data_IF_336432030513
#
_entry.id   IF_336432030513
#
_cell.length_a   1.000
_cell.length_b   1.000
_cell.length_c   1.000
_cell.angle_alpha   90.00
_cell.angle_beta   90.00
_cell.angle_gamma   90.00
#
_symmetry.space_group_name_H-M   'P 1'
#
loop_
_entity.id
_entity.type
_entity.pdbx_description
1 polymer ?
#
# COMPACT_ATOMS: atom_id res chain seq x y z
N UNK A 1 7.25 -3.66 -26.87
CA UNK A 1 6.63 -3.08 -27.57
C UNK A 1 5.34 -4.09 -27.01
N UNK A 2 5.31 -5.02 -26.15
CA UNK A 2 3.98 -5.72 -25.90
C UNK A 2 4.13 -5.20 -24.62
N UNK A 3 4.65 -5.01 -23.55
CA UNK A 3 5.30 -4.12 -22.12
C UNK A 3 4.39 -3.22 -22.03
N UNK A 4 4.41 -2.06 -22.90
CA UNK A 4 4.02 -0.98 -23.12
C UNK A 4 2.73 -0.65 -22.87
N UNK A 5 1.85 -1.72 -24.02
CA UNK A 5 0.42 -2.28 -24.00
C UNK A 5 0.27 -2.35 -22.46
N UNK A 6 0.25 -2.69 -21.66
CA UNK A 6 -0.01 -3.31 -20.42
C UNK A 6 -0.58 -2.48 -19.18
N UNK A 7 0.43 -1.22 -19.71
CA UNK A 7 0.14 -0.20 -18.76
C UNK A 7 -0.48 0.74 -19.21
N UNK A 8 -1.64 0.51 -20.29
CA UNK A 8 -1.81 1.56 -20.96
C UNK A 8 -3.47 1.44 -20.41
N UNK A 9 -4.41 2.37 -20.28
CA UNK A 9 -6.17 2.85 -20.25
C UNK A 9 -6.58 1.60 -21.45
N UNK A 10 -5.96 1.42 -22.51
CA UNK A 10 -6.21 1.09 -23.85
C UNK A 10 -5.90 -0.54 -23.69
N UNK A 11 -4.93 -1.10 -22.72
CA UNK A 11 -4.51 -2.54 -22.42
C UNK A 11 -5.85 -2.84 -21.19
N UNK A 12 -5.78 -1.77 -20.55
CA UNK A 12 -7.59 -2.04 -19.64
C UNK A 12 -8.89 -2.65 -20.37
N UNK A 13 -8.82 -1.78 -21.88
CA UNK A 13 -10.05 -2.12 -22.72
C UNK A 13 -9.82 -3.26 -23.36
N UNK A 14 -8.79 -3.63 -23.67
CA UNK A 14 -8.35 -4.76 -24.24
C UNK A 14 -8.53 -6.31 -23.41
N UNK A 15 -8.37 -6.12 -22.02
CA UNK A 15 -8.08 -6.89 -21.32
C UNK A 15 -9.89 -7.41 -20.82
N UNK A 16 -10.39 -6.03 -20.65
CA UNK A 16 -12.02 -6.18 -21.01
C UNK A 16 -12.48 -6.82 -21.98
N UNK A 17 -12.15 -6.72 -22.91
CA UNK A 17 -13.20 -7.10 -24.00
C UNK A 17 -12.46 -8.44 -24.80
N UNK A 18 -11.51 -8.97 -24.32
CA UNK A 18 -10.86 -10.09 -24.62
C UNK A 18 -10.80 -11.35 -23.47
N UNK A 19 -10.96 -10.65 -22.26
CA UNK A 19 -11.41 -11.84 -21.08
C UNK A 19 -13.17 -11.28 -19.83
N UNK A 20 -13.63 -10.32 -20.42
CA UNK A 20 -14.53 -10.04 -19.72
C UNK A 20 -14.43 -9.54 -18.54
N UNK A 21 -13.04 -8.85 -18.01
CA UNK A 21 -12.54 -8.35 -16.75
C UNK A 21 -13.86 -7.21 -17.34
N UNK A 22 -14.52 -6.78 -16.03
CA UNK A 22 -14.60 -5.35 -16.11
C UNK A 22 -14.40 -4.25 -15.92
N UNK A 23 -14.12 -3.52 -16.75
CA UNK A 23 -13.69 -2.14 -16.47
C UNK A 23 -13.77 -1.65 -15.50
N UNK A 24 -15.09 -1.37 -14.66
CA UNK A 24 -15.56 -1.29 -13.39
C UNK A 24 -14.74 -1.45 -12.21
N UNK A 25 -13.76 -2.72 -12.20
CA UNK A 25 -12.61 -2.88 -11.18
C UNK A 25 -12.38 -1.87 -10.60
N UNK A 26 -11.53 -1.14 -11.35
CA UNK A 26 -10.56 -0.03 -11.46
C UNK A 26 -11.51 1.96 -10.94
N UNK A 27 -13.02 1.54 -11.14
CA UNK A 27 -13.83 2.39 -11.12
C UNK A 27 -14.40 1.87 -9.86
N UNK A 28 -14.37 1.00 -9.10
CA UNK A 28 -15.22 0.21 -7.86
C UNK A 28 -13.87 0.81 -6.73
N UNK A 29 -12.87 0.55 -6.81
CA UNK A 29 -11.20 1.05 -6.28
C UNK A 29 -11.43 2.75 -5.86
N UNK A 30 -11.52 3.06 -7.34
CA UNK A 30 -11.49 4.57 -6.85
C UNK A 30 -12.57 5.22 -6.43
N UNK A 31 -13.80 4.58 -6.56
CA UNK A 31 -15.38 4.37 -5.56
C UNK A 31 -15.08 4.45 -3.72
N UNK A 32 -14.41 3.17 -3.74
CA UNK A 32 -14.41 2.86 -2.09
C UNK A 32 -12.95 3.67 -1.50
N UNK A 33 -12.05 4.28 -1.90
CA UNK A 33 -11.18 4.79 -1.88
C UNK A 33 -11.65 6.45 -1.29
N UNK A 34 -12.53 7.02 -2.27
CA UNK A 34 -13.45 8.26 -2.21
C UNK A 34 -14.69 8.45 -1.43
N UNK A 35 -14.99 6.72 -0.99
CA UNK A 35 -16.04 6.72 -0.07
C UNK A 35 -15.70 6.78 1.91
N UNK A 36 -13.79 5.56 1.17
CA UNK A 36 -13.18 6.26 2.43
C UNK A 36 -12.51 7.25 3.15
N UNK A 37 -12.01 7.94 2.06
CA UNK A 37 -11.36 9.21 2.73
C UNK A 37 -12.34 10.04 2.72
N UNK A 38 -13.39 9.99 2.12
CA UNK A 38 -14.70 11.29 2.54
C UNK A 38 -14.00 12.77 0.90
N UNK A 39 -14.74 13.65 1.02
CA UNK A 39 -14.67 14.38 0.26
C UNK A 39 -13.01 15.35 0.77
N UNK A 40 -12.12 15.43 0.19
CA UNK A 40 -10.85 15.83 0.30
C UNK A 40 -10.51 17.19 -0.67
N UNK A 41 -10.18 18.20 0.31
CA UNK A 41 -9.46 18.89 -0.90
C UNK A 41 -8.52 19.16 -2.35
N UNK A 42 -8.75 19.61 -3.35
CA UNK A 42 -7.48 19.16 -4.09
C UNK A 42 -6.10 19.23 -3.81
N UNK A 43 -5.66 18.63 -4.37
CA UNK A 43 -4.11 18.36 -4.01
C UNK A 43 -3.95 17.28 -2.39
N UNK A 44 -4.90 16.97 -1.99
CA UNK A 44 -4.13 15.99 -0.51
C UNK A 44 -2.99 15.11 -0.70
N UNK A 45 -2.12 15.76 0.28
CA UNK A 45 -1.07 14.35 -0.06
C UNK A 45 -1.16 12.95 0.63
N UNK A 46 -0.94 12.13 -0.35
CA UNK A 46 -0.97 10.91 0.04
C UNK A 46 0.65 10.41 -0.55
N UNK A 47 0.74 9.41 0.53
CA UNK A 47 2.17 8.14 0.25
C UNK A 47 1.70 7.01 0.05
N UNK A 48 2.03 6.70 -1.19
CA UNK A 48 2.07 4.93 -1.66
C UNK A 48 3.28 4.48 -1.42
N UNK A 49 3.41 3.72 -0.63
CA UNK A 49 4.37 2.85 -0.01
C UNK A 49 4.64 1.65 -0.74
N UNK A 50 5.63 1.02 -1.66
CA UNK A 50 5.48 -0.01 -1.99
C UNK A 50 4.48 0.19 -3.54
N UNK A 51 4.60 1.02 -4.28
CA UNK A 51 4.05 1.41 -5.14
C UNK A 51 3.94 0.88 -6.74
N UNK A 52 5.00 0.12 -6.95
CA UNK A 52 5.11 -0.66 -8.04
C UNK A 52 5.07 -0.36 -8.90
N UNK A 53 4.13 -0.63 -10.27
CA UNK A 53 4.09 0.07 -11.22
C UNK A 53 2.92 1.36 -11.16
N UNK A 54 2.83 1.51 -10.04
CA UNK A 54 1.63 2.45 -9.88
C UNK A 54 0.21 2.37 -9.97
N UNK A 55 -0.38 1.36 -10.00
CA UNK A 55 -1.99 0.82 -10.38
C UNK A 55 -2.77 1.64 -8.74
N UNK A 56 -2.11 1.46 -8.07
CA UNK A 56 -2.67 2.42 -6.61
C UNK A 56 -2.45 3.70 -6.23
N UNK A 57 -1.48 4.56 -7.00
CA UNK A 57 -0.98 5.68 -7.62
C UNK A 57 -1.98 6.48 -8.52
N UNK A 58 -2.31 5.30 -9.50
CA UNK A 58 -3.21 6.37 -10.35
C UNK A 58 -4.63 5.74 -9.70
N UNK A 59 -5.37 5.30 -8.65
CA UNK A 59 -6.35 5.58 -8.35
C UNK A 59 -6.34 6.84 -7.43
N UNK A 60 -5.26 7.17 -6.82
CA UNK A 60 -4.98 8.39 -5.69
C UNK A 60 -4.85 9.45 -6.98
N UNK A 61 -4.25 9.15 -7.62
CA UNK A 61 -4.34 10.58 -8.69
C UNK A 61 -5.47 10.91 -9.40
N UNK A 62 -6.26 9.97 -9.51
CA UNK A 62 -7.80 10.02 -10.14
C UNK A 62 -8.32 10.76 -9.06
N UNK A 63 -8.08 10.90 -7.85
CA UNK A 63 -8.82 11.05 -6.52
C UNK A 63 -8.31 12.71 -6.49
N UNK A 64 -7.42 13.16 -7.61
CA UNK A 64 -7.01 14.72 -7.27
C UNK A 64 -5.95 14.71 -6.11
N UNK A 65 -5.19 13.37 -5.59
CA UNK A 65 -4.02 13.99 -4.88
C UNK A 65 -3.05 14.04 -5.49
N UNK A 66 -2.23 14.49 -4.29
CA UNK A 66 -0.61 14.91 -4.72
C UNK A 66 -0.26 13.18 -3.98
N UNK A 67 0.36 12.66 -4.99
CA UNK A 67 1.11 11.36 -4.63
C UNK A 67 2.66 11.05 -4.78
N UNK A 68 2.74 11.19 -3.12
CA UNK A 68 4.79 10.57 -3.26
C UNK A 68 4.39 8.58 -3.19
N UNK A 69 4.74 8.17 -4.49
CA UNK A 69 5.14 7.36 -4.90
C UNK A 69 6.52 6.27 -4.60
N UNK A 70 6.46 5.33 -3.49
CA UNK A 70 7.72 5.05 -2.73
C UNK A 70 7.81 3.60 -3.61
N UNK A 71 9.25 3.48 -4.32
CA UNK A 71 9.53 2.40 -4.75
C UNK A 71 11.00 1.72 -5.19
N UNK A 72 11.74 0.76 -4.60
CA UNK A 72 12.90 0.65 -4.47
C UNK A 72 13.13 -0.14 -5.63
N UNK A 73 12.16 -0.50 -6.54
CA UNK A 73 13.20 -1.39 -7.92
C UNK A 73 13.17 -0.64 -9.14
N UNK A 74 13.86 -0.24 -9.50
CA UNK A 74 14.42 0.16 -10.77
C UNK A 74 13.32 0.22 -11.63
N UNK A 75 13.27 -1.48 -12.04
CA UNK A 75 12.22 -1.67 -13.46
C UNK A 75 11.02 -0.86 -13.02
N UNK A 76 10.10 -1.14 -11.65
CA UNK A 76 9.69 -0.21 -11.65
C UNK A 76 9.34 1.26 -11.18
N UNK A 77 10.13 1.55 -10.92
CA UNK A 77 10.46 2.95 -11.11
C UNK A 77 10.84 3.41 -12.67
N UNK A 78 11.25 2.78 -13.68
CA UNK A 78 11.14 3.50 -14.85
C UNK A 78 10.02 3.36 -15.43
N UNK A 79 8.82 2.38 -15.21
CA UNK A 79 7.59 2.36 -15.44
C UNK A 79 6.69 3.88 -14.91
N UNK A 80 7.22 3.89 -13.50
CA UNK A 80 6.39 4.88 -13.13
C UNK A 80 6.54 6.79 -13.22
N UNK A 81 7.69 6.61 -14.13
CA UNK A 81 8.69 7.97 -14.23
C UNK A 81 7.91 8.52 -15.57
N UNK A 82 7.81 6.76 -16.18
CA UNK A 82 7.18 7.07 -17.91
C UNK A 82 5.94 7.25 -17.43
N UNK A 83 5.24 6.70 -17.07
CA UNK A 83 3.37 7.40 -16.36
C UNK A 83 3.16 8.37 -16.10
N UNK A 84 4.03 8.97 -15.05
CA UNK A 84 4.28 10.25 -13.85
C UNK A 84 5.43 11.10 -14.37
N UNK A 85 5.47 12.04 -15.67
CA UNK A 85 6.69 12.70 -16.03
C UNK A 85 6.45 14.05 -15.22
N UNK A 86 7.78 14.01 -14.52
CA UNK A 86 7.98 15.43 -13.56
C UNK A 86 7.70 16.70 -14.55
N UNK A 87 6.96 17.61 -13.22
CA UNK A 87 7.18 18.75 -13.70
C UNK A 87 5.02 19.50 -14.25
N UNK A 88 4.53 18.24 -13.96
CA UNK A 88 2.78 17.76 -14.03
C UNK A 88 2.95 18.64 -12.56
N UNK A 89 2.76 19.63 -12.05
CA UNK A 89 2.45 20.26 -11.14
C UNK A 89 0.64 20.67 -11.02
N UNK A 90 -0.19 19.45 -10.90
CA UNK A 90 -1.66 19.64 -11.08
C UNK A 90 -2.49 18.57 -10.07
N UNK A 91 -3.98 18.92 -9.93
CA UNK A 91 -4.51 18.15 -8.96
C UNK A 91 -4.13 16.54 -9.45
N UNK A 92 -3.80 15.44 -8.96
CA UNK A 92 -3.02 14.61 -9.17
C UNK A 92 -1.90 14.54 -9.45
N UNK A 93 -0.75 15.05 -9.03
CA UNK A 93 0.57 15.09 -9.35
C UNK A 93 1.27 13.93 -9.04
N UNK A 94 1.91 12.91 -9.48
CA UNK A 94 2.80 12.13 -8.38
C UNK A 94 4.58 12.06 -8.71
N UNK A 95 4.89 12.04 -7.39
CA UNK A 95 6.66 12.51 -7.35
C UNK A 95 6.92 10.81 -7.17
N UNK A 96 8.44 10.76 -7.30
CA UNK A 96 8.71 8.91 -7.27
C UNK A 96 10.05 9.30 -6.62
N UNK A 97 9.68 8.43 -5.28
CA UNK A 97 11.24 8.30 -4.69
C UNK A 97 11.56 7.07 -4.92
N UNK A 98 12.81 6.60 -5.26
CA UNK A 98 13.63 5.44 -5.26
C UNK A 98 14.27 4.75 -4.28
N UNK A 99 13.42 4.57 -3.01
CA UNK A 99 13.77 3.87 -1.89
C UNK A 99 13.21 3.15 -1.43
N UNK A 100 13.39 2.15 -0.74
CA UNK A 100 12.46 1.51 0.36
C UNK A 100 12.27 2.29 1.23
N UNK A 101 11.48 1.88 2.25
CA UNK A 101 10.55 2.33 3.68
C UNK A 101 10.85 1.20 4.77
N UNK A 102 11.53 1.55 5.79
CA UNK A 102 11.72 0.85 6.72
C UNK A 102 11.75 2.03 8.33
N UNK A 103 12.55 1.34 9.57
CA UNK A 103 12.27 1.77 10.64
C UNK A 103 13.47 2.80 10.43
N UNK A 104 14.43 2.50 9.72
CA UNK A 104 15.20 3.39 9.33
C UNK A 104 16.25 3.79 8.49
N UNK A 105 16.96 4.57 8.27
CA UNK A 105 17.72 4.85 6.86
C UNK A 105 19.19 4.39 6.36
N UNK A 106 19.32 2.88 7.16
CA UNK A 106 20.37 2.09 6.79
C UNK A 106 20.73 1.26 5.54
N UNK A 107 19.90 1.52 4.73
CA UNK A 107 19.57 0.57 3.49
C UNK A 107 19.80 -0.83 3.84
N UNK A 108 18.98 -1.20 3.28
CA UNK A 108 18.25 -2.71 3.21
C UNK A 108 18.78 -3.38 1.90
N UNK A 109 18.56 -4.99 2.48
CA UNK A 109 18.67 -5.90 0.85
C UNK A 109 17.32 -6.13 0.54
N UNK A 110 16.75 -5.48 -0.90
CA UNK A 110 15.79 -6.26 -1.45
C UNK A 110 16.20 -7.59 -1.83
N UNK A 111 15.21 -8.36 -1.89
CA UNK A 111 15.13 -10.01 -2.46
C UNK A 111 14.56 -9.90 -3.63
N UNK A 112 14.95 -10.15 -4.67
CA UNK A 112 14.34 -10.52 -6.08
C UNK A 112 13.60 -11.29 -6.79
N UNK A 113 12.79 -11.94 -6.59
CA UNK A 113 12.30 -12.54 -7.39
C UNK A 113 12.40 -12.58 -9.14
N UNK A 114 12.04 -11.76 -9.39
CA UNK A 114 12.65 -11.07 -10.80
C UNK A 114 12.31 -8.93 -10.95
N UNK A 115 13.15 -9.10 -12.09
CA UNK A 115 13.30 -7.45 -12.00
C UNK A 115 11.45 -6.91 -12.55
N UNK A 116 10.96 -5.96 -11.20
CA UNK A 116 9.79 -5.06 -11.54
C UNK A 116 8.41 -6.62 -11.11
N UNK A 117 9.22 -7.67 -10.30
CA UNK A 117 7.98 -8.37 -9.94
C UNK A 117 7.45 -7.06 -8.52
N UNK A 118 6.04 -7.51 -8.32
CA UNK A 118 5.48 -7.09 -7.14
C UNK A 118 5.65 -7.89 -5.62
N UNK A 119 6.44 -9.31 -6.20
CA UNK A 119 6.83 -10.14 -4.72
C UNK A 119 8.18 -10.01 -4.51
N UNK A 120 8.58 -8.58 -5.12
CA UNK A 120 9.80 -8.32 -4.43
C UNK A 120 9.85 -7.95 -2.72
N UNK A 121 10.80 -8.01 -2.12
CA UNK A 121 10.37 -7.66 -0.61
C UNK A 121 11.90 -7.45 0.54
N UNK A 122 11.93 -6.89 1.11
CA UNK A 122 12.52 -6.71 1.95
C UNK A 122 12.49 -8.18 3.10
N UNK A 123 11.73 -8.26 3.35
CA UNK A 123 11.22 -9.22 4.20
C UNK A 123 11.89 -10.64 4.08
N UNK A 124 12.84 -11.16 4.83
CA UNK A 124 13.40 -12.65 4.89
C UNK A 124 12.48 -13.43 5.15
N UNK A 125 10.94 -13.55 5.89
CA UNK A 125 10.14 -14.08 6.19
C UNK A 125 9.54 -14.11 5.27
N UNK A 126 9.03 -13.20 4.23
CA UNK A 126 8.24 -12.94 3.09
C UNK A 126 8.61 -14.34 2.23
N UNK A 127 10.47 -14.09 1.78
CA UNK A 127 10.93 -15.22 1.12
C UNK A 127 11.03 -16.49 1.22
N UNK A 128 11.08 -17.19 2.63
CA UNK A 128 10.89 -18.34 2.88
C UNK A 128 9.33 -18.69 2.90
N UNK A 129 8.71 -18.50 3.38
CA UNK A 129 7.22 -18.52 3.30
C UNK A 129 6.77 -19.11 1.85
N UNK A 130 7.24 -18.11 0.88
CA UNK A 130 6.95 -18.67 -0.46
C UNK A 130 7.98 -19.22 -1.06
N UNK A 131 8.91 -19.69 -0.82
CA UNK A 131 9.59 -20.47 -0.97
C UNK A 131 9.24 -22.13 -0.86
N UNK A 132 8.60 -22.05 0.66
CA UNK A 132 8.35 -23.49 1.50
C UNK A 132 7.08 -24.21 0.54
N UNK A 133 6.12 -22.37 0.33
CA UNK A 133 4.48 -23.58 0.06
C UNK A 133 4.47 -22.59 -1.37
N UNK A 134 3.52 -24.11 -2.12
CA UNK A 134 2.92 -23.69 -3.33
C UNK A 134 1.43 -23.44 -3.67
N UNK A 135 1.20 -23.50 -2.40
CA UNK A 135 -0.27 -23.12 -2.25
C UNK A 135 -0.79 -21.46 -2.31
N UNK A 136 -0.17 -20.99 -2.18
CA UNK A 136 -0.39 -19.50 -2.82
C UNK A 136 -0.64 -19.04 -4.17
N UNK A 137 0.60 -19.32 -4.52
CA UNK A 137 0.55 -19.02 -6.13
C UNK A 137 0.32 -20.55 -7.16
N UNK A 138 0.34 -21.97 -6.80
CA UNK A 138 0.78 -22.81 -7.63
C UNK A 138 1.57 -23.34 -7.53
N UNK A 139 2.56 -22.56 -7.43
CA UNK A 139 4.06 -23.37 -7.40
C UNK A 139 5.55 -22.43 -6.26
N UNK A 140 6.01 -22.99 -5.85
CA UNK A 140 7.04 -22.71 -4.87
C UNK A 140 8.01 -21.40 -5.40
N UNK A 141 7.93 -20.18 -5.37
CA UNK A 141 8.51 -18.77 -5.65
C UNK A 141 9.95 -18.72 -5.37
N UNK A 142 11.04 -18.70 -6.49
CA UNK A 142 12.73 -18.16 -6.45
C UNK A 142 13.00 -17.28 -6.21
N UNK A 143 13.61 -17.02 -5.00
CA UNK A 143 14.41 -15.30 -4.95
C UNK A 143 15.20 -15.43 -5.54
N UNK A 144 16.38 -15.53 -6.39
CA UNK A 144 17.45 -15.75 -7.11
C UNK A 144 18.61 -14.17 -7.12
N UNK A 145 17.46 -12.87 -7.27
CA UNK A 145 18.35 -11.94 -6.73
C UNK A 145 18.63 -11.52 -5.69
N UNK A 146 18.99 -10.62 -5.34
CA UNK A 146 19.59 -9.48 -4.18
C UNK A 146 20.17 -8.25 -4.79
N UNK A 147 19.53 -7.13 -3.96
CA UNK A 147 19.51 -5.95 -4.70
C UNK A 147 19.99 -4.73 -3.22
N UNK A 148 20.84 -4.17 -2.92
CA UNK A 148 21.08 -3.50 -2.13
C UNK A 148 20.62 -2.03 -2.97
N UNK A 149 19.68 -1.60 -1.22
CA UNK A 149 18.76 -0.55 -1.54
C UNK A 149 19.30 0.23 -0.64
N UNK A 150 18.67 1.80 -0.93
CA UNK A 150 18.48 2.58 -0.01
C UNK A 150 17.13 2.45 0.81
N UNK A 151 17.66 3.28 2.31
CA UNK A 151 16.31 3.17 2.96
C UNK A 151 15.76 4.45 3.40
N UNK A 152 14.66 4.85 3.98
CA UNK A 152 14.05 5.94 4.13
C UNK A 152 13.12 5.55 5.18
N UNK A 153 12.47 6.53 6.35
CA UNK A 153 11.62 6.37 7.24
C UNK A 153 10.43 6.93 6.81
N UNK A 154 9.09 6.97 7.15
CA UNK A 154 8.21 7.63 6.92
C UNK A 154 8.18 8.93 7.13
N UNK A 155 8.96 9.15 8.44
CA UNK A 155 9.00 10.64 9.20
C UNK A 155 9.94 10.99 8.35
N UNK A 156 10.78 10.76 7.69
CA UNK A 156 11.98 11.58 6.85
C UNK A 156 11.35 11.45 5.63
N UNK A 157 9.96 11.03 5.24
CA UNK A 157 9.54 11.51 3.70
C UNK A 157 8.40 12.70 4.29
N UNK A 158 7.55 12.49 5.60
CA UNK A 158 6.98 13.47 6.38
C UNK A 158 7.65 14.58 6.14
N UNK A 159 8.77 15.12 6.73
CA UNK A 159 9.46 15.90 6.85
C UNK A 159 10.00 16.67 5.74
N UNK A 160 10.17 15.76 4.55
CA UNK A 160 10.35 16.52 2.61
C UNK A 160 9.38 16.83 2.10
N UNK A 161 8.19 16.49 2.20
CA UNK A 161 7.01 16.48 1.68
C UNK A 161 5.62 16.77 2.09
N UNK A 162 5.51 16.44 3.67
CA UNK A 162 4.55 17.47 4.46
C UNK A 162 3.84 15.86 5.29
N UNK A 163 3.06 16.43 6.13
CA UNK A 163 2.34 15.47 6.24
C UNK A 163 1.42 14.62 5.87
N UNK A 164 0.72 13.37 5.49
CA UNK A 164 0.28 12.75 4.33
C UNK A 164 -1.32 12.62 5.10
N UNK A 165 -2.12 12.98 4.31
CA UNK A 165 -3.49 12.68 4.78
C UNK A 165 -4.11 11.02 4.86
N UNK A 166 -3.20 10.45 3.72
CA UNK A 166 -3.59 9.22 4.07
C UNK A 166 -2.02 8.68 3.14
N UNK A 167 -1.79 7.15 4.07
CA UNK A 167 -0.55 6.17 4.10
C UNK A 167 -0.88 5.32 3.59
N UNK A 168 -0.89 4.45 2.36
CA UNK A 168 -0.84 3.11 1.62
C UNK A 168 0.21 2.13 1.95
N UNK A 169 0.75 1.24 2.34
CA UNK A 169 1.68 0.33 2.81
C UNK A 169 1.64 -1.02 2.16
N UNK A 170 1.97 -1.32 1.36
CA UNK A 170 2.19 -2.34 0.75
C UNK A 170 3.49 -3.22 0.25
N UNK A 171 4.44 -3.87 0.92
CA UNK A 171 5.97 -4.54 1.11
C UNK A 171 6.23 -5.61 0.92
N UNK A 172 5.09 -6.09 0.99
CA UNK A 172 5.39 -8.03 0.89
C UNK A 172 6.06 -8.24 2.26
N UNK A 173 5.30 -8.01 3.58
CA UNK A 173 5.88 -8.76 4.51
C UNK A 173 6.44 -8.36 5.36
N UNK A 174 7.05 -6.39 4.80
CA UNK A 174 7.79 -5.75 5.68
C UNK A 174 7.03 -4.42 6.43
N UNK A 175 5.76 -4.59 7.05
CA UNK A 175 4.39 -3.34 7.23
C UNK A 175 5.13 -2.79 8.50
N UNK A 176 5.07 -4.08 9.21
CA UNK A 176 5.74 -3.56 10.81
C UNK A 176 6.80 -2.72 11.17
N UNK A 177 7.70 -2.83 10.24
CA UNK A 177 9.44 -2.32 9.85
C UNK A 177 8.79 -0.74 9.33
N UNK A 178 7.81 -0.89 8.29
CA UNK A 178 7.52 0.54 7.82
C UNK A 178 6.97 1.68 9.16
N UNK A 179 6.32 1.02 10.29
CA UNK A 179 5.70 1.42 11.14
C UNK A 179 5.92 1.63 12.12
N UNK A 180 7.53 0.93 12.35
CA UNK A 180 8.01 1.39 13.16
C UNK A 180 8.65 2.67 13.27
N UNK A 181 8.85 3.15 11.62
CA UNK A 181 9.69 4.78 11.54
C UNK A 181 8.77 5.41 11.49
N UNK A 182 7.53 5.22 11.84
CA UNK A 182 6.53 6.15 12.21
C UNK A 182 6.33 6.80 14.04
N UNK A 183 6.36 8.16 13.79
CA UNK A 183 6.83 9.02 14.90
C UNK A 183 5.39 9.31 15.47
N UNK A 184 4.47 10.27 14.55
CA UNK A 184 2.90 10.91 14.74
C UNK A 184 1.96 10.41 14.00
N UNK A 185 0.92 10.17 14.59
CA UNK A 185 -0.29 9.45 13.95
C UNK A 185 -0.38 10.49 12.62
N UNK A 186 -1.33 10.07 11.87
CA UNK A 186 -1.96 10.33 10.25
C UNK A 186 -3.60 10.01 10.06
N UNK A 187 -4.12 11.30 9.58
CA UNK A 187 -5.38 10.92 9.63
C UNK A 187 -6.26 9.60 9.41
N UNK A 188 -5.29 8.78 7.88
CA UNK A 188 -6.05 7.25 7.50
C UNK A 188 -4.30 7.10 6.83
N UNK A 189 -4.43 5.55 7.50
CA UNK A 189 -3.62 4.67 6.41
C UNK A 189 -3.97 3.40 6.64
N UNK A 190 -3.13 2.63 5.69
CA UNK A 190 -3.80 1.33 5.43
C UNK A 190 -2.20 0.36 5.30
N UNK A 191 -2.44 -0.84 5.41
CA UNK A 191 -0.95 -1.89 5.32
C UNK A 191 -1.82 -3.19 4.60
N UNK A 192 -1.07 -4.16 4.54
CA UNK A 192 -1.47 -5.04 3.31
C UNK A 192 -1.17 -6.47 4.75
N UNK A 193 -2.23 -7.53 4.93
CA UNK A 193 -1.81 -8.63 6.09
C UNK A 193 -1.99 -9.78 4.90
N UNK A 194 -0.54 -10.26 4.75
CA UNK A 194 -0.90 -11.66 4.62
C UNK A 194 -1.04 -12.60 5.24
N UNK A 195 -2.24 -13.24 5.42
CA UNK A 195 -2.99 -14.73 6.32
C UNK A 195 -3.15 -15.56 5.75
N UNK A 196 -2.60 -16.64 6.81
CA UNK A 196 -2.16 -16.72 8.14
C UNK A 196 -0.84 -16.23 8.61
N UNK A 197 0.27 -16.30 7.29
CA UNK A 197 1.63 -16.48 7.75
C UNK A 197 2.35 -15.18 8.25
N UNK A 198 1.50 -13.83 7.91
CA UNK A 198 1.69 -12.83 8.31
C UNK A 198 0.65 -12.02 9.68
N UNK A 199 0.10 -12.89 10.22
CA UNK A 199 -0.86 -12.36 11.63
C UNK A 199 -0.16 -12.19 12.88
N UNK A 200 0.76 -12.62 12.59
CA UNK A 200 1.58 -12.13 13.78
C UNK A 200 2.53 -10.57 13.78
N UNK A 201 2.99 -10.35 12.59
CA UNK A 201 3.43 -9.09 12.22
C UNK A 201 2.25 -7.86 11.85
N UNK A 202 0.97 -8.67 11.27
CA UNK A 202 -0.36 -7.79 11.40
C UNK A 202 -0.89 -7.51 12.57
N UNK A 203 -0.60 -7.67 13.60
CA UNK A 203 -1.25 -8.02 14.78
C UNK A 203 -0.05 -6.51 15.38
N UNK A 204 1.44 -6.70 15.17
CA UNK A 204 2.00 -5.55 15.49
C UNK A 204 1.98 -4.46 15.34
N UNK A 205 1.64 -4.17 13.71
CA UNK A 205 0.97 -3.31 12.66
C UNK A 205 -0.42 -2.37 13.99
N UNK A 206 -1.02 -3.13 14.09
CA UNK A 206 -2.36 -2.91 15.05
C UNK A 206 -1.66 -2.01 16.62
N UNK A 207 -0.24 -2.69 17.16
CA UNK A 207 -0.26 -2.28 18.55
C UNK A 207 0.85 -1.05 18.43
N UNK A 208 1.62 -1.16 17.29
CA UNK A 208 1.96 0.43 16.63
C UNK A 208 1.64 1.37 16.65
N UNK A 209 -0.04 0.88 16.05
CA UNK A 209 -0.56 2.07 15.63
C UNK A 209 -1.50 2.51 17.15
N UNK A 210 -2.07 1.31 17.71
CA UNK A 210 -2.91 2.14 18.86
C UNK A 210 -2.00 3.06 19.98
N UNK A 211 -0.62 2.32 19.81
CA UNK A 211 0.53 3.11 20.75
C UNK A 211 0.54 5.01 20.16
N UNK A 212 0.15 4.89 19.14
CA UNK A 212 0.29 6.58 18.20
C UNK A 212 -1.20 7.45 18.81
N UNK A 213 -2.14 6.30 18.42
CA UNK A 213 -3.04 7.27 18.70
C UNK A 213 -4.37 6.56 19.69
N UNK A 214 -4.42 6.15 20.94
CA UNK A 214 -5.39 5.31 21.82
C UNK A 214 -6.99 5.09 20.99
N UNK A 215 -7.16 6.58 20.67
CA UNK A 215 -8.57 6.69 19.79
C UNK A 215 -8.74 6.08 18.78
N UNK A 216 -7.55 5.71 18.16
CA UNK A 216 -7.36 5.04 16.84
C UNK A 216 -8.32 3.83 16.37
N UNK A 217 -9.35 3.56 15.75
CA UNK A 217 -9.85 2.54 14.88
C UNK A 217 -9.37 1.75 13.30
N UNK A 218 -10.15 0.89 13.62
CA UNK A 218 -9.53 -0.24 12.71
C UNK A 218 -11.03 -0.57 11.80
N UNK A 219 -10.56 -1.34 10.18
CA UNK A 219 -11.69 -1.94 9.96
C UNK A 219 -10.28 -2.51 8.77
N UNK A 220 -10.84 -3.36 7.67
CA UNK A 220 -10.30 -4.19 6.87
C UNK A 220 -11.09 -4.16 5.48
N UNK A 221 -10.77 -4.80 4.34
CA UNK A 221 -10.95 -4.71 3.05
C UNK A 221 -9.76 -6.18 2.29
N UNK A 222 -11.13 -7.11 1.79
CA UNK A 222 -10.01 -8.47 0.91
C UNK A 222 -9.83 -7.76 -0.81
N UNK A 223 -10.93 -6.56 -1.33
CA UNK A 223 -10.65 -6.12 -2.75
C UNK A 223 -10.23 -4.51 -2.56
N UNK A 224 -10.69 -4.13 -1.44
CA UNK A 224 -10.66 -2.42 -1.60
C UNK A 224 -12.08 -2.13 -2.63
N UNK A 225 -13.05 -3.04 -2.92
CA UNK A 225 -14.48 -2.94 -3.60
C UNK A 225 -15.56 -2.39 -2.77
N UNK A 226 -16.02 -2.00 -2.83
CA UNK A 226 -17.50 -2.27 -1.87
C UNK A 226 -17.54 -1.20 -0.67
N UNK A 227 -17.45 -1.83 0.59
CA UNK A 227 -17.52 -0.78 1.48
C UNK A 227 -16.44 -1.83 2.43
N UNK A 228 -16.04 -1.28 3.50
CA UNK A 228 -15.29 -2.13 4.75
C UNK A 228 -15.96 -3.29 4.86
N UNK A 229 -15.47 -4.53 5.70
CA UNK A 229 -16.04 -5.76 5.89
C UNK A 229 -16.54 -5.82 6.97
N UNK A 230 -15.85 -4.95 7.83
CA UNK A 230 -16.43 -5.12 9.25
C UNK A 230 -17.70 -4.24 9.57
N UNK A 231 -18.74 -4.13 9.95
CA UNK A 231 -19.88 -3.10 9.99
C UNK A 231 -19.62 -1.14 10.52
N UNK A 232 -18.68 -1.90 11.70
CA UNK A 232 -18.39 -0.43 12.58
C UNK A 232 -16.59 -0.55 12.36
N UNK A 233 -15.89 0.71 12.92
CA UNK A 233 -14.47 0.82 12.86
C UNK A 233 -14.25 0.10 14.26
N UNK A 234 -13.29 -0.50 14.25
CA UNK A 234 -13.14 -0.98 15.89
C UNK A 234 -11.96 -0.56 16.63
N UNK A 235 -12.02 -0.39 17.87
CA UNK A 235 -10.61 -0.33 18.76
C UNK A 235 -9.97 -1.59 18.38
N UNK A 236 -8.45 -1.86 18.74
CA UNK A 236 -7.69 -2.19 18.62
C UNK A 236 -8.12 -4.16 19.71
N UNK A 237 -8.86 -3.55 20.64
CA UNK A 237 -8.95 -5.19 21.81
C UNK A 237 -9.91 -5.68 20.94
N UNK A 238 -10.91 -5.04 19.94
CA UNK A 238 -12.22 -5.90 19.45
C UNK A 238 -11.84 -5.99 18.01
N UNK A 239 -10.85 -5.38 17.39
CA UNK A 239 -10.48 -5.68 15.90
C UNK A 239 -9.35 -6.83 15.94
N UNK A 240 -8.08 -6.85 17.00
CA UNK A 240 -7.43 -7.97 16.89
C UNK A 240 -7.97 -9.63 16.96
N UNK A 241 -8.53 -9.52 17.80
CA UNK A 241 -9.64 -10.95 17.50
C UNK A 241 -10.64 -10.80 16.18
N UNK A 242 -10.95 -9.75 15.89
CA UNK A 242 -11.74 -10.31 14.17
C UNK A 242 -10.67 -10.65 13.13
N UNK A 243 -9.50 -9.96 13.25
CA UNK A 243 -8.43 -10.10 12.60
C UNK A 243 -8.10 -11.85 12.44
N UNK A 244 -7.93 -12.34 13.75
CA UNK A 244 -7.45 -13.74 13.67
C UNK A 244 -8.60 -14.47 13.29
N UNK A 245 -10.02 -14.07 13.50
CA UNK A 245 -11.02 -15.09 13.00
C UNK A 245 -10.94 -15.15 11.20
N UNK A 246 -10.14 -13.79 10.47
CA UNK A 246 -10.28 -13.79 9.51
C UNK A 246 -10.00 -15.15 8.63
N UNK A 247 -10.95 -15.22 7.26
CA UNK A 247 -10.34 -16.38 6.61
C UNK A 247 -10.11 -16.24 5.06
N UNK A 248 -9.71 -14.82 4.82
CA UNK A 248 -9.76 -14.29 3.64
C UNK A 248 -7.57 -14.37 3.57
N UNK A 249 -7.23 -14.90 2.60
CA UNK A 249 -5.61 -14.67 1.93
C UNK A 249 -4.85 -13.62 2.32
N UNK A 250 -5.53 -12.88 2.18
CA UNK A 250 -5.01 -11.24 2.53
C UNK A 250 -5.70 -10.30 2.40
N UNK A 251 -5.62 -9.41 3.19
CA UNK A 251 -6.50 -8.10 3.60
C UNK A 251 -5.70 -6.84 3.75
N UNK A 252 -6.42 -5.60 2.98
CA UNK A 252 -5.63 -4.22 2.77
C UNK A 252 -6.50 -3.83 5.11
N UNK A 253 -5.67 -3.67 5.61
CA UNK A 253 -6.48 -3.22 7.04
C UNK A 253 -6.03 -2.10 6.71
N UNK A 254 -7.21 -1.39 7.32
CA UNK A 254 -7.24 0.38 7.72
C UNK A 254 -7.70 0.83 9.01
N UNK A 255 -6.94 2.08 9.08
CA UNK A 255 -6.72 2.76 10.43
C UNK A 255 -6.80 4.34 10.17
N UNK A 256 -7.57 4.43 10.95
CA UNK A 256 -8.01 6.23 11.37
C UNK A 256 -7.47 6.51 12.91
N UNK A 257 -7.27 7.68 12.85
CA UNK A 257 -6.92 8.62 13.87
C UNK A 257 -7.84 9.62 13.67
N UNK A 258 -8.68 9.24 15.18
CA UNK A 258 -9.60 10.71 15.08
C UNK A 258 -9.49 12.00 15.91
N UNK A 259 -7.65 11.99 16.08
CA UNK A 259 -7.53 13.36 16.84
C UNK A 259 -6.64 13.84 15.37
N UNK A 260 -6.32 13.29 14.14
CA UNK A 260 -5.79 14.03 12.78
C UNK A 260 -7.19 14.06 12.03
N UNK A 261 -8.35 12.75 12.24
CA UNK A 261 -9.07 12.71 10.95
C UNK A 261 -10.05 14.10 11.23
N UNK A 262 -9.91 15.05 12.24
CA UNK A 262 -10.99 15.73 13.14
C UNK A 262 -12.39 15.64 13.50
N UNK A 263 -13.34 16.21 14.00
CA UNK A 263 -14.97 15.78 14.22
C UNK A 263 -15.26 14.92 13.15
N UNK A 264 -15.25 13.86 13.86
CA UNK A 264 -16.06 12.35 12.51
C UNK A 264 -17.02 12.97 12.48
N UNK A 265 -17.65 12.84 10.99
CA UNK A 265 -18.67 12.67 10.29
C UNK A 265 -19.39 11.41 10.87
N UNK A 266 -20.42 10.90 12.04
CA UNK A 266 -20.67 9.57 12.59
C UNK A 266 -21.55 9.48 10.89
#
# INVERSE_FOLDING_TARGET
MYDRMRETFAYDCYQHWRHGRPITWRQNEVLFYRALLGVQPPGMLVFDVGAHRGQRTAVFAKLGARVIAVEPDETNRRVLSRRYPRGRLSAGSVEVVGKAVSEDGSGATLWVHAPGSGLNSLSPKWVRSLGADDRRFGSKVEFAGRQRVETTTLESLMNAFGVPHYIKIDVEGHEASVLRGLRRPVAFLSFEVNLPEFLPEGIECVEILSRLDKGGRFNWSADCQGRPALPDWLPDSEFVPALRACREPSVEVFWTSPSEAGPSRA
#
